data_IF_711480979674
#
_entry.id   IF_711480979674
#
_cell.length_a   1.000
_cell.length_b   1.000
_cell.length_c   1.000
_cell.angle_alpha   90.00
_cell.angle_beta   90.00
_cell.angle_gamma   90.00
#
_symmetry.space_group_name_H-M   'P 1'
#
loop_
_entity.id
_entity.type
_entity.pdbx_description
1 polymer ?
#
# COMPACT_ATOMS: atom_id res chain seq x y z
N UNK A 1 38.02 -8.99 -10.83
CA UNK A 1 37.13 -9.18 -11.77
C UNK A 1 37.99 -8.20 -13.25
N UNK A 2 38.06 -8.45 -13.89
CA UNK A 2 38.83 -8.39 -15.42
C UNK A 2 37.88 -7.44 -15.95
N UNK A 3 37.69 -6.66 -15.92
CA UNK A 3 36.59 -5.97 -16.77
C UNK A 3 37.29 -5.49 -18.64
N UNK A 4 37.34 -6.47 -19.22
CA UNK A 4 38.09 -6.53 -20.81
C UNK A 4 36.85 -5.81 -21.40
N UNK A 5 36.28 -4.95 -20.93
CA UNK A 5 35.42 -4.28 -22.03
C UNK A 5 35.89 -2.62 -22.78
N UNK A 6 36.01 -2.80 -23.94
CA UNK A 6 36.47 -1.84 -24.55
C UNK A 6 36.31 -0.36 -24.80
N UNK A 7 34.69 -0.66 -23.86
CA UNK A 7 34.01 0.36 -23.90
C UNK A 7 34.48 1.66 -23.00
N UNK A 8 35.77 0.69 -21.99
CA UNK A 8 36.13 1.60 -20.81
C UNK A 8 37.63 2.22 -21.13
N UNK A 9 38.28 1.78 -22.43
CA UNK A 9 38.83 2.31 -22.70
C UNK A 9 38.96 3.80 -24.18
N UNK A 10 37.78 4.08 -24.03
CA UNK A 10 37.51 5.17 -24.97
C UNK A 10 36.25 5.72 -24.47
N UNK A 11 36.01 7.57 -24.48
CA UNK A 11 34.99 8.41 -24.00
C UNK A 11 35.14 8.98 -23.40
N UNK A 12 34.30 9.74 -22.59
CA UNK A 12 34.66 10.47 -21.30
C UNK A 12 34.91 9.99 -19.89
N UNK A 13 35.21 10.71 -18.78
CA UNK A 13 35.33 9.96 -17.15
C UNK A 13 33.81 9.69 -17.18
N UNK A 14 32.61 10.51 -17.88
CA UNK A 14 31.35 10.20 -17.01
C UNK A 14 30.59 8.92 -18.08
N UNK A 15 31.10 8.63 -19.41
CA UNK A 15 30.88 7.78 -19.75
C UNK A 15 31.62 6.91 -19.48
N UNK A 16 32.26 6.87 -18.89
CA UNK A 16 33.54 5.35 -18.69
C UNK A 16 32.75 4.89 -16.99
N UNK A 17 32.52 5.65 -16.32
CA UNK A 17 32.00 6.27 -15.11
C UNK A 17 30.81 5.15 -15.01
N UNK A 18 29.95 5.75 -16.03
CA UNK A 18 27.91 5.19 -16.58
C UNK A 18 28.23 3.65 -17.14
N UNK A 19 29.83 3.34 -18.02
CA UNK A 19 29.60 1.88 -17.97
C UNK A 19 30.13 0.90 -16.84
N UNK A 20 31.09 1.36 -16.05
CA UNK A 20 31.84 0.82 -14.93
C UNK A 20 30.65 0.89 -13.74
N UNK A 21 29.44 1.60 -14.03
CA UNK A 21 28.65 1.52 -12.86
C UNK A 21 27.46 0.05 -13.36
N UNK A 22 27.30 0.14 -14.67
CA UNK A 22 26.37 -1.13 -15.18
C UNK A 22 27.23 -2.62 -15.26
N UNK A 23 28.29 -2.54 -15.19
CA UNK A 23 29.29 -3.67 -14.97
C UNK A 23 29.13 -4.00 -13.33
N UNK A 24 29.40 -3.28 -12.34
CA UNK A 24 29.19 -3.67 -11.50
C UNK A 24 28.20 -3.92 -11.10
N UNK A 25 26.68 -3.44 -11.32
CA UNK A 25 25.25 -4.22 -11.03
C UNK A 25 25.33 -5.59 -11.26
N UNK A 26 25.82 -5.54 -12.52
CA UNK A 26 25.64 -7.35 -13.27
C UNK A 26 26.27 -8.35 -12.27
N UNK A 27 27.11 -7.55 -11.65
CA UNK A 27 27.92 -8.15 -10.65
C UNK A 27 27.71 -8.74 -9.16
N UNK A 28 27.43 -7.44 -8.50
CA UNK A 28 26.72 -7.31 -7.72
C UNK A 28 24.60 -8.32 -7.92
N UNK A 29 24.29 -8.32 -8.24
CA UNK A 29 23.10 -8.73 -9.15
C UNK A 29 23.42 -10.08 -8.92
N UNK A 30 24.38 -10.81 -9.91
CA UNK A 30 25.15 -12.11 -10.07
C UNK A 30 25.19 -12.89 -8.53
N UNK A 31 26.07 -12.29 -7.66
CA UNK A 31 26.11 -12.19 -6.57
C UNK A 31 25.39 -12.29 -5.29
N UNK A 32 24.80 -11.55 -5.62
CA UNK A 32 23.34 -11.54 -5.06
C UNK A 32 21.85 -13.02 -5.24
N UNK A 33 21.99 -12.94 -6.74
CA UNK A 33 21.00 -14.23 -6.97
C UNK A 33 22.01 -15.77 -6.56
N UNK A 34 23.12 -15.66 -6.69
CA UNK A 34 23.85 -16.67 -6.35
C UNK A 34 23.59 -16.76 -5.04
N UNK A 35 23.48 -16.03 -4.04
CA UNK A 35 23.39 -15.98 -2.62
C UNK A 35 22.31 -16.47 -2.23
N UNK A 36 20.80 -16.17 -3.21
CA UNK A 36 19.19 -15.90 -2.97
C UNK A 36 19.12 -17.84 -3.61
N UNK A 37 19.83 -17.93 -4.24
CA UNK A 37 19.74 -20.04 -5.22
C UNK A 37 20.46 -20.74 -3.84
N UNK A 38 21.15 -20.05 -2.36
CA UNK A 38 21.79 -21.60 -1.47
C UNK A 38 22.95 -21.71 -2.06
N UNK A 39 23.53 -20.98 -3.23
CA UNK A 39 24.52 -22.01 -4.22
C UNK A 39 26.07 -21.15 -3.51
N UNK A 40 26.00 -20.21 -2.84
CA UNK A 40 27.32 -19.70 -1.92
C UNK A 40 26.98 -20.13 -0.74
N UNK A 41 28.39 -20.90 0.27
CA UNK A 41 28.50 -20.74 1.70
C UNK A 41 28.20 -19.14 1.84
N UNK A 42 27.42 -18.89 2.98
CA UNK A 42 26.87 -17.74 3.41
C UNK A 42 28.02 -17.42 4.47
N UNK A 43 29.12 -16.61 3.59
CA UNK A 43 30.10 -16.14 4.15
C UNK A 43 30.39 -14.71 5.44
N UNK A 44 29.05 -14.17 6.09
CA UNK A 44 28.84 -13.21 7.06
C UNK A 44 27.49 -12.87 7.11
N UNK A 45 26.98 -12.55 8.87
CA UNK A 45 25.33 -12.12 8.49
C UNK A 45 24.43 -11.78 8.12
N UNK A 46 24.44 -12.57 6.82
CA UNK A 46 23.10 -12.38 6.23
C UNK A 46 22.13 -13.17 6.23
N UNK A 47 22.00 -14.20 7.81
CA UNK A 47 21.01 -14.96 7.95
C UNK A 47 19.48 -14.25 8.39
N UNK A 48 19.32 -13.37 8.30
CA UNK A 48 18.27 -12.45 8.51
C UNK A 48 17.25 -12.18 6.96
N UNK A 49 17.44 -12.30 6.23
CA UNK A 49 16.79 -11.54 4.88
C UNK A 49 16.35 -12.29 4.26
N UNK A 50 14.48 -12.00 4.35
CA UNK A 50 13.52 -12.71 3.69
C UNK A 50 13.74 -12.86 2.08
N UNK A 51 14.05 -14.61 1.86
CA UNK A 51 14.21 -15.02 0.66
C UNK A 51 13.53 -14.04 -0.52
N UNK A 52 12.15 -13.54 -0.63
CA UNK A 52 11.24 -12.90 -1.57
C UNK A 52 12.15 -11.85 -2.14
N UNK A 53 12.23 -10.45 -1.24
CA UNK A 53 12.56 -9.62 -1.11
C UNK A 53 13.80 -9.76 -1.77
N UNK A 54 14.72 -10.96 -1.81
CA UNK A 54 15.85 -10.61 -2.00
C UNK A 54 16.02 -11.20 -3.78
N UNK A 55 15.08 -12.36 -4.24
CA UNK A 55 14.50 -12.40 -5.20
C UNK A 55 14.20 -11.70 -6.50
N UNK A 56 13.24 -10.78 -6.07
CA UNK A 56 12.18 -10.03 -6.86
C UNK A 56 12.33 -8.63 -6.39
N UNK A 57 12.25 -8.05 -5.55
CA UNK A 57 12.74 -6.87 -5.16
C UNK A 57 14.18 -5.86 -5.54
N UNK A 58 14.74 -6.64 -4.87
CA UNK A 58 16.43 -6.11 -4.96
C UNK A 58 17.04 -5.78 -6.03
N UNK A 59 16.30 -7.13 -7.27
CA UNK A 59 17.19 -7.20 -8.07
C UNK A 59 16.49 -5.52 -9.23
N UNK A 60 15.26 -5.47 -9.17
CA UNK A 60 14.56 -4.41 -9.97
C UNK A 60 14.90 -3.57 -9.16
N UNK A 61 14.88 -3.05 -7.99
CA UNK A 61 15.91 -1.76 -7.15
C UNK A 61 17.31 -1.50 -7.65
N UNK A 62 18.08 -2.65 -7.61
CA UNK A 62 19.24 -2.39 -8.40
C UNK A 62 19.43 -1.75 -10.06
N UNK A 63 18.91 -2.64 -10.85
CA UNK A 63 18.17 -2.53 -12.49
C UNK A 63 17.50 -0.79 -12.43
N UNK A 64 16.61 -0.13 -11.64
CA UNK A 64 16.23 1.09 -11.81
C UNK A 64 17.31 2.01 -10.85
N UNK A 65 18.19 1.51 -10.31
CA UNK A 65 19.26 2.81 -9.68
C UNK A 65 20.42 2.78 -10.52
N UNK A 66 20.70 1.93 -11.63
CA UNK A 66 21.58 1.78 -12.29
C UNK A 66 21.03 2.47 -13.75
N UNK A 67 20.15 2.45 -13.75
CA UNK A 67 19.34 2.90 -15.34
C UNK A 67 19.10 4.55 -14.66
N UNK A 68 18.95 5.08 -13.53
CA UNK A 68 18.65 6.19 -13.24
C UNK A 68 19.75 7.06 -12.86
N UNK A 69 20.93 6.16 -12.49
CA UNK A 69 22.26 6.87 -12.65
C UNK A 69 22.62 7.48 -13.94
N UNK A 70 22.29 6.92 -14.42
CA UNK A 70 22.73 7.36 -16.42
C UNK A 70 21.30 8.31 -17.11
N UNK A 71 20.22 8.60 -16.19
CA UNK A 71 19.62 9.39 -16.72
C UNK A 71 19.46 10.65 -15.67
N UNK A 72 18.89 11.77 -15.74
CA UNK A 72 18.21 13.00 -14.50
C UNK A 72 17.30 12.63 -14.10
N UNK A 73 17.14 12.74 -12.68
CA UNK A 73 15.88 11.66 -11.82
C UNK A 73 14.69 12.63 -12.34
N UNK A 74 13.55 11.51 -12.56
CA UNK A 74 12.32 11.61 -13.43
C UNK A 74 11.43 11.52 -12.63
N UNK A 75 10.04 11.44 -12.88
CA UNK A 75 8.93 11.67 -12.08
C UNK A 75 8.42 9.93 -12.01
N UNK A 76 9.05 9.30 -13.52
CA UNK A 76 8.97 8.00 -13.60
C UNK A 76 9.74 7.28 -12.64
N UNK A 77 10.42 7.99 -11.75
CA UNK A 77 11.77 7.30 -11.01
C UNK A 77 10.85 7.19 -9.82
N UNK A 78 9.90 8.00 -9.32
CA UNK A 78 9.37 8.03 -8.20
C UNK A 78 8.28 7.28 -7.68
N UNK A 79 8.14 7.33 -9.28
CA UNK A 79 6.66 6.18 -9.15
C UNK A 79 6.84 4.72 -9.14
N UNK A 80 8.35 4.25 -9.44
CA UNK A 80 8.60 3.23 -9.89
C UNK A 80 8.86 3.16 -8.21
N UNK A 81 9.25 4.01 -7.56
CA UNK A 81 9.57 3.16 -6.09
C UNK A 81 8.57 3.39 -4.84
N UNK A 82 7.21 4.33 -5.76
CA UNK A 82 6.22 4.35 -4.78
C UNK A 82 5.32 2.34 -5.17
N UNK A 83 6.16 2.28 -5.93
CA UNK A 83 5.03 0.88 -6.92
C UNK A 83 5.85 -0.31 -5.90
N UNK A 84 7.14 0.28 -6.08
CA UNK A 84 8.46 -0.89 -5.30
C UNK A 84 7.99 -1.08 -3.63
N UNK A 85 7.89 0.33 -3.27
CA UNK A 85 7.27 0.16 -1.51
C UNK A 85 6.30 -0.51 -1.30
N UNK A 86 5.05 0.08 -2.07
CA UNK A 86 4.01 -0.90 -2.56
C UNK A 86 3.84 -2.80 -2.48
N UNK A 87 4.65 -2.80 -3.46
CA UNK A 87 4.84 -4.47 -3.56
C UNK A 87 5.61 -5.50 -2.25
N UNK A 88 6.50 -4.37 -1.73
CA UNK A 88 7.37 -4.88 -1.00
C UNK A 88 6.57 -4.92 0.49
N UNK A 89 5.81 -3.88 1.10
CA UNK A 89 4.77 -4.22 2.40
C UNK A 89 3.48 -5.27 1.91
N UNK A 90 3.08 -5.31 0.69
CA UNK A 90 2.49 -6.17 0.31
C UNK A 90 3.00 -7.64 0.80
N UNK A 91 3.96 -7.69 0.22
CA UNK A 91 5.07 -9.19 0.64
C UNK A 91 5.10 -9.61 1.93
N UNK A 92 4.90 -7.96 3.22
CA UNK A 92 4.90 -8.42 4.77
C UNK A 92 6.46 -7.95 4.94
N UNK A 93 6.80 -7.00 4.50
CA UNK A 93 7.61 -6.44 4.92
C UNK A 93 7.92 -5.45 5.84
N UNK A 94 8.58 -5.14 6.58
CA UNK A 94 8.56 -3.86 7.43
C UNK A 94 9.85 -3.01 6.60
N UNK A 95 9.58 -1.26 7.26
CA UNK A 95 10.20 -0.23 6.82
C UNK A 95 11.94 -0.55 7.37
N UNK A 96 11.96 -1.14 8.54
CA UNK A 96 13.41 -1.67 8.70
C UNK A 96 14.14 -2.60 8.06
N UNK A 97 13.29 -3.87 7.09
CA UNK A 97 13.34 -4.80 6.95
C UNK A 97 14.32 -4.37 5.46
N UNK A 98 13.65 -3.03 4.60
CA UNK A 98 14.25 -2.30 3.51
C UNK A 98 15.50 -1.40 3.53
N UNK A 99 15.13 -0.67 5.03
CA UNK A 99 16.23 -0.06 5.10
C UNK A 99 17.47 -0.56 5.36
N UNK A 100 17.46 -1.92 6.37
CA UNK A 100 18.38 -2.82 6.25
C UNK A 100 19.37 -3.59 4.86
N UNK A 101 18.12 -3.72 3.63
CA UNK A 101 18.64 -3.96 1.98
C UNK A 101 19.16 -3.27 1.67
N UNK A 102 18.92 -1.96 2.20
CA UNK A 102 19.63 -0.88 1.52
C UNK A 102 20.68 -0.61 1.69
N UNK A 103 21.29 -0.41 3.41
CA UNK A 103 22.51 -0.60 3.56
C UNK A 103 23.65 -1.42 3.40
N UNK A 104 22.92 -2.66 3.64
CA UNK A 104 23.61 -4.05 2.62
C UNK A 104 24.02 -3.91 1.33
N UNK A 105 22.93 -3.15 0.62
CA UNK A 105 23.60 -3.28 -0.92
C UNK A 105 24.36 -2.06 -1.10
N UNK A 106 24.58 -1.01 -0.24
CA UNK A 106 25.03 0.32 -0.17
C UNK A 106 26.64 -0.47 0.24
N UNK A 107 27.11 -1.45 1.00
CA UNK A 107 27.76 -1.77 1.56
C UNK A 107 28.97 -2.87 0.46
N UNK A 108 27.91 -4.26 -0.37
CA UNK A 108 28.34 -4.59 -1.26
C UNK A 108 28.61 -4.00 -2.39
N UNK A 109 28.19 -2.87 -2.75
CA UNK A 109 28.56 -1.96 -3.38
C UNK A 109 30.12 -0.96 -3.57
N UNK A 110 30.02 -0.90 -2.30
CA UNK A 110 31.47 -0.50 -2.00
C UNK A 110 32.57 -1.67 -2.07
N UNK A 111 32.63 -2.80 -1.63
CA UNK A 111 33.32 -3.56 -1.44
C UNK A 111 33.64 -4.32 -2.97
N UNK A 112 32.64 -4.24 -4.07
CA UNK A 112 32.90 -4.55 -5.83
C UNK A 112 33.54 -3.89 -5.92
N UNK A 113 33.17 -2.51 -5.80
CA UNK A 113 34.30 -1.41 -6.63
C UNK A 113 35.95 -1.41 -5.83
N UNK A 114 35.94 -1.84 -4.87
CA UNK A 114 37.36 -2.28 -3.99
C UNK A 114 38.23 -3.19 -4.60
N UNK A 115 37.07 -4.39 -5.31
CA UNK A 115 37.80 -5.10 -6.51
C UNK A 115 38.04 -4.88 -7.60
N UNK A 116 37.55 -3.90 -8.07
CA UNK A 116 37.76 -3.69 -9.50
C UNK A 116 39.48 -3.29 -9.78
N UNK A 117 40.06 -4.32 -10.61
CA UNK A 117 41.87 -3.79 -10.57
C UNK A 117 41.58 -3.20 -11.97
N UNK A 118 42.44 -2.65 -12.40
CA UNK A 118 42.96 -2.17 -13.71
C UNK A 118 41.98 -0.67 -14.12
N UNK A 119 41.15 -0.13 -13.71
CA UNK A 119 40.91 1.09 -13.96
C UNK A 119 41.58 2.34 -12.94
N UNK A 120 41.24 3.21 -13.69
CA UNK A 120 42.07 4.55 -13.15
C UNK A 120 41.39 4.77 -11.69
N UNK A 121 41.88 5.47 -10.87
CA UNK A 121 41.82 5.90 -9.51
C UNK A 121 39.98 6.97 -10.10
N UNK A 122 40.78 7.81 -10.80
CA UNK A 122 39.49 9.12 -10.95
C UNK A 122 38.39 8.45 -11.58
N UNK A 123 38.32 7.90 -11.87
CA UNK A 123 37.05 6.81 -12.67
C UNK A 123 36.31 6.05 -11.46
N UNK A 124 37.40 5.12 -11.12
CA UNK A 124 36.56 4.30 -9.81
C UNK A 124 36.03 4.96 -8.77
N UNK A 125 36.85 6.46 -7.90
CA UNK A 125 36.35 7.27 -7.12
C UNK A 125 35.05 7.85 -7.67
N UNK A 126 34.88 8.30 -9.06
CA UNK A 126 33.77 9.00 -9.25
C UNK A 126 32.97 8.15 -9.52
N UNK A 127 32.69 6.87 -9.83
CA UNK A 127 31.59 5.78 -9.38
C UNK A 127 31.27 5.40 -8.58
N UNK A 128 31.99 5.39 -7.92
CA UNK A 128 31.75 5.11 -6.08
C UNK A 128 31.53 6.24 -5.79
N UNK A 129 31.54 7.79 -5.45
CA UNK A 129 30.84 8.76 -5.11
C UNK A 129 29.31 8.91 -5.91
N UNK A 130 28.88 8.41 -7.19
CA UNK A 130 27.63 8.81 -7.56
C UNK A 130 27.21 7.84 -7.22
N UNK A 131 27.37 6.51 -7.30
CA UNK A 131 26.50 5.84 -6.61
C UNK A 131 26.26 5.32 -5.31
N UNK A 132 27.06 6.21 -4.44
CA UNK A 132 26.75 6.43 -3.24
C UNK A 132 26.22 7.32 -2.45
N UNK A 133 26.14 8.66 -3.12
CA UNK A 133 25.17 9.82 -3.42
C UNK A 133 23.91 9.48 -4.18
N UNK A 134 23.56 8.77 -4.90
CA UNK A 134 22.48 8.25 -5.47
C UNK A 134 21.50 6.97 -4.57
N UNK A 135 22.59 6.37 -3.72
CA UNK A 135 21.70 5.34 -2.96
C UNK A 135 20.98 6.03 -1.56
N UNK A 136 22.30 7.09 -1.24
CA UNK A 136 21.65 7.84 -0.38
C UNK A 136 20.62 8.84 -0.69
N UNK A 137 20.28 9.42 -1.66
CA UNK A 137 19.35 10.22 -2.16
C UNK A 137 17.72 8.68 -2.46
N UNK A 138 17.96 7.79 -2.52
CA UNK A 138 17.48 6.88 -3.34
C UNK A 138 16.71 5.94 -1.26
N UNK A 139 17.35 6.15 -0.69
CA UNK A 139 17.24 6.01 1.07
C UNK A 139 16.50 6.45 1.49
N UNK A 140 16.63 8.05 1.06
CA UNK A 140 15.49 9.75 1.55
C UNK A 140 14.45 9.02 1.08
N UNK A 141 14.03 8.64 -0.09
CA UNK A 141 12.94 8.76 -1.49
C UNK A 141 12.15 7.62 -0.34
N UNK A 142 12.40 6.55 -0.36
CA UNK A 142 11.99 5.07 -0.12
C UNK A 142 11.92 5.78 1.60
N UNK A 143 12.33 5.96 2.38
CA UNK A 143 11.93 6.15 3.43
C UNK A 143 10.60 7.47 3.92
N UNK A 144 10.45 8.20 2.80
CA UNK A 144 9.60 8.84 2.60
C UNK A 144 8.45 8.47 2.69
N UNK A 145 8.16 7.77 1.35
CA UNK A 145 7.10 6.77 1.02
C UNK A 145 6.90 5.58 1.81
N UNK A 146 7.91 4.87 2.56
CA UNK A 146 7.05 3.76 3.38
C UNK A 146 6.73 4.63 4.78
N UNK A 147 7.03 5.71 5.17
CA UNK A 147 5.97 6.86 6.20
C UNK A 147 4.71 7.42 5.92
N UNK A 148 4.44 7.44 4.55
CA UNK A 148 3.50 7.71 4.00
C UNK A 148 2.42 6.55 3.35
N UNK A 149 2.92 4.82 3.70
CA UNK A 149 2.54 4.21 3.20
C UNK A 149 1.79 3.65 4.98
N UNK A 150 2.53 3.66 5.74
CA UNK A 150 2.16 3.78 7.44
C UNK A 150 0.89 4.49 7.30
N UNK A 151 1.44 5.71 7.69
CA UNK A 151 0.18 6.49 7.56
C UNK A 151 -0.80 6.40 6.82
N UNK A 152 -1.41 6.30 5.83
CA UNK A 152 -2.60 5.97 5.35
C UNK A 152 -3.34 4.53 5.60
N UNK A 153 -2.47 3.30 6.41
CA UNK A 153 -2.63 2.06 6.53
C UNK A 153 -3.54 2.66 8.09
N UNK A 154 -2.78 3.46 9.08
CA UNK A 154 -2.90 3.75 10.35
C UNK A 154 -4.56 4.81 10.05
N UNK A 155 -4.61 5.58 9.28
CA UNK A 155 -5.63 6.10 8.65
C UNK A 155 -6.82 5.54 8.44
N UNK A 156 -7.02 4.05 7.57
CA UNK A 156 -7.82 3.24 6.98
C UNK A 156 -8.25 2.51 8.11
N UNK A 157 -7.46 1.95 8.97
CA UNK A 157 -7.76 1.04 10.44
C UNK A 157 -8.03 1.96 11.29
N UNK A 158 -8.12 3.14 11.67
CA UNK A 158 -8.64 3.58 12.55
C UNK A 158 -9.64 4.05 12.23
N UNK A 159 -10.00 3.99 10.49
CA UNK A 159 -11.46 4.10 10.07
C UNK A 159 -12.42 3.19 10.07
N UNK A 160 -11.72 1.88 9.92
CA UNK A 160 -12.72 0.58 10.04
C UNK A 160 -12.96 0.56 11.65
N UNK A 161 -11.78 0.83 12.63
CA UNK A 161 -11.97 0.73 13.88
C UNK A 161 -13.50 1.60 15.01
N UNK A 162 -13.24 2.67 13.91
CA UNK A 162 -14.60 3.98 14.06
C UNK A 162 -16.08 3.00 13.83
N UNK A 163 -15.57 2.82 12.41
CA UNK A 163 -17.28 2.05 11.67
C UNK A 163 -17.46 0.75 12.40
N UNK A 164 -16.61 0.02 13.24
CA UNK A 164 -17.37 -0.89 13.89
C UNK A 164 -17.36 -0.94 14.94
N UNK A 165 -16.71 0.17 15.75
CA UNK A 165 -17.22 0.99 17.05
C UNK A 165 -18.66 1.42 16.63
N UNK A 166 -19.36 2.44 15.90
CA UNK A 166 -20.35 2.68 15.77
C UNK A 166 -21.33 1.50 15.31
N UNK A 167 -21.04 0.40 15.26
CA UNK A 167 -21.49 -1.11 14.73
C UNK A 167 -22.50 -1.65 15.36
N UNK A 168 -21.09 -1.35 16.72
CA UNK A 168 -21.23 -2.63 18.11
C UNK A 168 -22.39 -1.55 18.81
N UNK A 169 -22.21 -0.21 19.08
CA UNK A 169 -23.06 0.90 19.67
C UNK A 169 -24.52 0.46 18.73
N UNK A 170 -24.78 0.69 17.58
CA UNK A 170 -25.87 0.58 17.17
C UNK A 170 -26.97 -0.56 17.51
N UNK A 171 -25.89 -1.73 17.26
CA UNK A 171 -26.23 -3.38 18.35
C UNK A 171 -26.38 -3.34 19.62
N UNK A 172 -26.05 -3.34 20.49
CA UNK A 172 -26.27 -3.00 21.89
C UNK A 172 -27.45 -1.77 21.88
N UNK A 173 -27.66 -1.17 21.25
CA UNK A 173 -29.01 -0.51 21.42
C UNK A 173 -30.10 -0.97 20.58
N UNK A 174 -29.79 -1.97 19.77
CA UNK A 174 -31.23 -2.82 18.84
C UNK A 174 -31.23 -3.92 19.99
N UNK A 175 -30.29 -4.63 20.83
CA UNK A 175 -30.57 -6.01 21.55
C UNK A 175 -31.15 -4.95 23.15
N UNK A 176 -31.04 -3.74 23.53
CA UNK A 176 -31.65 -3.34 24.59
C UNK A 176 -33.05 -2.87 24.49
N UNK A 177 -33.87 -3.55 23.77
CA UNK A 177 -35.07 -3.87 23.55
C UNK A 177 -35.69 -4.36 23.12
N UNK A 178 -37.08 -5.09 23.72
CA UNK A 178 -38.22 -5.89 22.64
C UNK A 178 -38.99 -5.29 21.90
N UNK A 179 -38.85 -3.48 22.20
CA UNK A 179 -40.04 -2.98 21.89
C UNK A 179 -39.37 -2.05 20.96
N UNK A 180 -39.54 -2.76 19.44
CA UNK A 180 -38.99 -2.24 17.88
C UNK A 180 -38.84 -0.76 17.92
N UNK A 181 -40.51 0.06 18.75
CA UNK A 181 -40.24 1.67 18.38
C UNK A 181 -38.96 1.90 19.59
N UNK A 182 -38.61 1.36 20.44
CA UNK A 182 -37.76 1.75 21.22
C UNK A 182 -36.36 1.77 20.49
N UNK A 183 -36.07 0.70 20.02
CA UNK A 183 -35.02 -0.08 18.77
C UNK A 183 -34.69 1.05 18.34
N UNK A 184 -35.90 1.52 17.74
CA UNK A 184 -35.44 2.34 16.59
C UNK A 184 -35.18 3.76 16.83
N UNK A 185 -35.17 4.66 18.03
CA UNK A 185 -35.34 5.36 18.71
C UNK A 185 -34.24 5.83 19.06
N UNK A 186 -33.37 4.86 19.43
CA UNK A 186 -32.18 4.80 19.82
C UNK A 186 -31.21 4.56 18.61
N UNK A 187 -31.37 3.42 17.67
CA UNK A 187 -30.37 3.45 16.62
C UNK A 187 -30.75 4.44 15.55
N UNK A 188 -31.88 4.88 15.18
CA UNK A 188 -32.10 5.87 14.11
C UNK A 188 -31.17 7.23 14.07
N UNK A 189 -30.90 8.03 15.43
CA UNK A 189 -29.66 9.08 15.19
C UNK A 189 -28.52 8.41 14.89
N UNK A 190 -28.10 7.52 15.19
CA UNK A 190 -26.84 7.02 15.07
C UNK A 190 -26.37 6.11 13.84
N UNK A 191 -27.72 6.01 12.57
CA UNK A 191 -27.12 5.48 11.44
C UNK A 191 -26.74 6.37 10.58
N UNK A 192 -26.82 7.72 10.38
CA UNK A 192 -26.12 8.61 9.50
C UNK A 192 -24.61 8.74 9.97
N UNK A 193 -23.77 8.21 11.35
CA UNK A 193 -22.94 7.94 10.95
C UNK A 193 -22.49 7.02 10.18
N UNK A 194 -22.64 6.08 9.71
CA UNK A 194 -22.78 5.12 8.93
C UNK A 194 -22.73 5.13 7.39
N UNK A 195 -24.15 5.98 7.25
CA UNK A 195 -24.88 6.10 5.78
C UNK A 195 -25.17 7.60 5.83
N UNK A 196 -25.32 8.08 4.40
CA UNK A 196 -25.56 9.65 4.33
C UNK A 196 -27.22 9.27 4.16
N UNK A 197 -27.98 9.61 4.75
CA UNK A 197 -29.32 9.54 4.27
C UNK A 197 -29.61 10.84 5.14
N UNK A 198 -31.10 11.21 4.59
CA UNK A 198 -31.95 12.67 5.05
C UNK A 198 -33.22 11.93 6.24
N UNK A 199 -33.65 10.94 6.17
CA UNK A 199 -34.45 10.39 6.47
C UNK A 199 -35.01 8.69 6.78
N UNK A 200 -35.15 7.76 7.93
CA UNK A 200 -35.41 6.54 8.13
C UNK A 200 -36.80 6.56 8.39
N UNK A 201 -37.37 5.78 7.75
CA UNK A 201 -39.00 5.12 8.36
C UNK A 201 -38.80 3.78 8.54
N UNK A 202 -39.32 3.22 9.55
CA UNK A 202 -39.70 2.19 9.61
C UNK A 202 -41.26 2.10 9.76
N UNK A 203 -41.16 1.28 8.76
CA UNK A 203 -43.14 0.86 8.05
C UNK A 203 -43.56 -0.81 8.61
N UNK A 204 -44.50 -1.51 9.18
CA UNK A 204 -45.16 -2.09 9.36
C UNK A 204 -46.32 -2.55 7.89
N UNK A 205 -46.00 -3.96 7.58
CA UNK A 205 -47.09 -4.37 6.26
C UNK A 205 -48.53 -4.40 7.05
N UNK A 206 -49.51 -4.09 6.80
CA UNK A 206 -50.83 -4.27 7.02
C UNK A 206 -51.09 -6.32 6.81
N UNK A 207 -51.79 -6.50 8.09
CA UNK A 207 -52.23 -7.83 7.93
C UNK A 207 -52.75 -8.46 6.71
N UNK A 208 -53.68 -6.90 6.00
CA UNK A 208 -53.89 -7.48 4.38
C UNK A 208 -52.93 -7.20 3.40
N UNK A 209 -51.61 -7.07 3.44
CA UNK A 209 -50.56 -6.76 2.57
C UNK A 209 -50.29 -6.07 1.80
N UNK A 210 -51.20 -4.73 1.82
CA UNK A 210 -51.77 -4.04 0.84
C UNK A 210 -51.04 -2.54 0.77
N UNK A 211 -50.62 -2.43 2.05
CA UNK A 211 -50.64 -0.93 2.95
C UNK A 211 -49.51 -1.05 3.82
N UNK A 212 -48.59 -0.11 4.10
CA UNK A 212 -47.34 0.12 4.96
C UNK A 212 -47.99 0.90 5.95
N UNK A 213 -47.64 0.35 7.77
CA UNK A 213 -48.40 1.84 8.47
C UNK A 213 -46.97 1.70 9.05
N UNK A 214 -46.86 2.87 9.08
CA UNK A 214 -45.11 4.02 9.77
C UNK A 214 -45.55 3.43 11.01
N UNK A 215 -44.62 2.94 11.79
CA UNK A 215 -44.00 2.44 13.27
C UNK A 215 -43.42 3.45 13.75
N UNK A 216 -42.33 4.35 12.98
CA UNK A 216 -41.66 5.27 13.62
C UNK A 216 -40.83 5.88 12.76
N UNK A 217 -40.80 7.60 12.41
CA UNK A 217 -40.15 8.36 11.14
C UNK A 217 -39.19 9.13 12.04
N UNK A 218 -37.83 9.14 11.49
CA UNK A 218 -36.96 10.15 11.39
C UNK A 218 -36.13 10.74 10.55
N UNK A 219 -35.63 11.68 10.52
CA UNK A 219 -36.42 12.70 11.71
C UNK A 219 -37.61 13.16 11.91
N UNK A 220 -38.58 13.56 13.06
CA UNK A 220 -40.10 13.34 12.66
C UNK A 220 -40.25 14.78 11.22
N UNK A 221 -41.37 14.59 10.94
CA UNK A 221 -42.09 14.96 9.35
C UNK A 221 -43.55 15.31 9.65
N UNK A 222 -43.76 16.47 8.99
CA UNK A 222 -45.43 16.45 9.43
C UNK A 222 -46.17 15.93 8.14
N UNK A 223 -45.99 15.52 7.63
CA UNK A 223 -46.65 15.24 6.43
C UNK A 223 -46.18 12.90 6.62
N UNK A 224 -45.29 12.96 7.21
CA UNK A 224 -44.87 11.46 7.34
C UNK A 224 -44.53 11.50 9.24
N UNK A 225 -45.75 10.79 9.53
CA UNK A 225 -45.85 10.60 10.77
C UNK A 225 -46.41 9.00 11.34
N UNK A 226 -46.02 8.88 12.43
CA UNK A 226 -46.40 7.17 13.39
C UNK A 226 -48.11 7.19 13.24
N UNK A 227 -48.44 6.22 12.28
CA UNK A 227 -49.54 6.05 12.01
C UNK A 227 -49.89 6.04 10.82
N UNK A 228 -49.61 6.75 10.04
CA UNK A 228 -49.40 6.95 8.08
C UNK A 228 -49.59 5.57 7.79
N UNK A 229 -51.00 5.33 6.84
CA UNK A 229 -50.98 4.36 6.15
C UNK A 229 -50.83 4.68 4.62
N UNK A 230 -49.61 4.36 4.31
CA UNK A 230 -48.82 4.57 3.00
C UNK A 230 -49.77 3.09 1.96
N UNK A 231 -50.39 3.28 1.10
CA UNK A 231 -51.01 1.57 0.07
C UNK A 231 -49.35 1.24 -0.60
N UNK A 232 -49.05 0.00 -0.39
CA UNK A 232 -47.52 -0.68 -1.34
C UNK A 232 -48.10 -0.41 -2.94
N UNK A 233 -49.30 -0.43 -3.40
CA UNK A 233 -49.43 -0.72 -4.69
C UNK A 233 -49.54 0.62 -4.97
N UNK A 234 -48.84 1.17 -5.80
CA UNK A 234 -48.59 2.05 -7.25
C UNK A 234 -47.51 3.30 -6.05
N UNK A 235 -47.26 2.72 -5.25
CA UNK A 235 -46.11 3.62 -4.65
C UNK A 235 -44.45 3.23 -4.76
N UNK A 236 -43.32 4.19 -4.49
CA UNK A 236 -42.19 3.59 -4.75
C UNK A 236 -41.74 2.69 -3.80
N UNK A 237 -42.39 2.77 -2.07
CA UNK A 237 -41.71 1.85 -1.25
C UNK A 237 -42.42 0.47 -1.50
N UNK A 238 -43.82 0.14 -2.16
CA UNK A 238 -44.51 -1.25 -3.00
C UNK A 238 -43.68 -2.37 -3.52
N UNK A 239 -42.78 -1.08 -4.68
CA UNK A 239 -42.18 -1.70 -5.73
C UNK A 239 -40.64 -3.04 -5.13
N UNK A 240 -39.95 -3.04 -4.15
CA UNK A 240 -39.55 -4.12 -3.78
C UNK A 240 -40.20 -4.93 -2.35
N UNK A 241 -41.34 -4.44 -1.93
CA UNK A 241 -42.39 -5.17 -1.47
C UNK A 241 -43.11 -6.47 -2.08
N UNK A 242 -43.63 -5.76 -3.25
CA UNK A 242 -44.50 -6.52 -3.74
C UNK A 242 -43.58 -7.79 -4.81
N UNK A 243 -42.80 -7.24 -5.10
CA UNK A 243 -41.74 -7.80 -5.99
C UNK A 243 -41.22 -9.22 -6.14
N UNK A 244 -40.90 -9.23 -4.47
CA UNK A 244 -39.67 -10.04 -4.10
C UNK A 244 -40.71 -11.20 -3.00
N UNK A 245 -42.14 -11.01 -3.07
CA UNK A 245 -42.90 -11.87 -2.03
C UNK A 245 -42.58 -11.27 -0.88
N UNK A 246 -43.54 -12.07 0.55
CA UNK A 246 -43.13 -11.95 1.63
C UNK A 246 -42.01 -13.05 1.52
N UNK A 247 -40.75 -12.59 2.62
CA UNK A 247 -40.09 -13.67 2.93
C UNK A 247 -40.22 -15.04 3.21
#
# INVERSE_FOLDING_TARGET
MVLASSSLQSGTTSERSSALLRALAEDILRRWGACASGTIENRGDHTGFPTALLAEGVPALLHFLVNELARSPSDDGRQFLSQWVEAVHEAGFGSEDVLNTLRVLKRSAAEVIAEVEGVPDDVTGTATRMLSDRLDETTVEISELLEQAAEREAAESQRELRQLGAIAQITAAAVSSLDVRRVFEAVAPQLPRLFKFDRLILGLVTSSGDALRLAAVWPPAEALREGTVLPLRQSALGHPILDHGPF
#
